data_IF_670691466422
#
_entry.id   IF_670691466422
#
_cell.length_a   1.000
_cell.length_b   1.000
_cell.length_c   1.000
_cell.angle_alpha   90.00
_cell.angle_beta   90.00
_cell.angle_gamma   90.00
#
_symmetry.space_group_name_H-M   'P 1'
#
loop_
_entity.id
_entity.type
_entity.pdbx_description
1 polymer ?
#
# COMPACT_ATOMS: atom_id res chain seq x y z
N UNK A 1 -8.93 -24.84 21.97
CA UNK A 1 -8.78 -24.12 20.44
C UNK A 1 -10.50 -23.05 20.81
N UNK A 2 -11.59 -24.57 21.18
CA UNK A 2 -12.88 -23.34 21.16
C UNK A 2 -13.26 -22.59 22.18
N UNK A 3 -12.50 -22.86 23.53
CA UNK A 3 -12.55 -21.90 24.49
C UNK A 3 -11.36 -20.68 24.56
N UNK A 4 -10.62 -20.59 23.94
CA UNK A 4 -9.77 -20.11 23.62
C UNK A 4 -9.94 -18.57 23.03
N UNK A 5 -10.11 -19.69 21.42
CA UNK A 5 -11.13 -18.09 20.63
C UNK A 5 -11.89 -17.68 21.18
N UNK A 6 -13.20 -18.41 21.72
CA UNK A 6 -14.13 -17.52 22.74
C UNK A 6 -13.16 -16.72 23.76
N UNK A 7 -12.38 -17.21 24.37
CA UNK A 7 -11.97 -16.12 25.29
C UNK A 7 -11.10 -15.00 25.22
N UNK A 8 -10.49 -14.91 24.08
CA UNK A 8 -9.99 -13.81 22.52
C UNK A 8 -10.85 -12.65 22.15
N UNK A 9 -11.87 -13.44 21.80
CA UNK A 9 -13.43 -12.65 21.09
C UNK A 9 -14.13 -11.74 22.45
N UNK A 10 -13.96 -12.45 23.70
CA UNK A 10 -14.61 -11.67 24.78
C UNK A 10 -13.36 -10.58 25.07
N UNK A 11 -11.86 -11.24 25.08
CA UNK A 11 -11.62 -9.96 25.41
C UNK A 11 -11.22 -8.85 24.47
N UNK A 12 -12.19 -8.68 23.17
CA UNK A 12 -12.01 -7.50 22.33
C UNK A 12 -13.48 -6.92 22.39
N UNK A 13 -14.37 -7.49 23.48
CA UNK A 13 -15.62 -6.81 23.61
C UNK A 13 -16.64 -7.37 22.79
N UNK A 14 -16.63 -8.64 21.72
CA UNK A 14 -17.65 -9.09 21.36
C UNK A 14 -19.00 -9.72 22.49
N UNK A 15 -20.18 -9.38 21.45
CA UNK A 15 -21.42 -10.39 22.19
C UNK A 15 -20.82 -12.01 22.46
N UNK A 16 -21.52 -12.41 23.65
CA UNK A 16 -21.73 -14.20 23.84
C UNK A 16 -21.99 -14.80 23.02
N UNK A 17 -23.60 -14.20 22.34
CA UNK A 17 -24.35 -14.53 21.10
C UNK A 17 -23.69 -14.63 20.09
N UNK A 18 -23.05 -13.34 19.47
CA UNK A 18 -22.09 -13.60 18.62
C UNK A 18 -20.72 -14.01 18.58
N UNK A 19 -20.33 -13.96 19.53
CA UNK A 19 -19.21 -15.38 19.71
C UNK A 19 -19.80 -17.42 19.71
N UNK A 20 -20.73 -16.92 20.05
CA UNK A 20 -21.20 -18.29 20.20
C UNK A 20 -21.59 -18.58 18.49
N UNK A 21 -22.09 -17.48 17.75
CA UNK A 21 -22.61 -17.88 16.21
C UNK A 21 -21.48 -18.19 15.50
N UNK A 22 -20.26 -17.28 15.71
CA UNK A 22 -18.68 -17.18 15.02
C UNK A 22 -18.40 -18.30 15.42
N UNK A 23 -18.33 -19.01 16.20
CA UNK A 23 -17.57 -20.29 17.16
C UNK A 23 -18.50 -21.43 16.42
N UNK A 24 -19.58 -21.60 16.01
CA UNK A 24 -20.46 -22.44 15.70
C UNK A 24 -20.28 -22.38 13.91
N UNK A 25 -20.18 -20.75 13.12
CA UNK A 25 -19.72 -21.08 11.67
C UNK A 25 -18.30 -21.67 11.60
N UNK A 26 -17.21 -21.36 12.40
CA UNK A 26 -15.92 -21.64 12.22
C UNK A 26 -15.99 -23.26 12.42
N UNK A 27 -16.56 -24.33 13.44
CA UNK A 27 -16.83 -24.91 13.72
C UNK A 27 -17.73 -25.93 12.51
N UNK A 28 -18.48 -25.62 12.03
CA UNK A 28 -19.25 -26.04 11.03
C UNK A 28 -18.94 -25.78 9.54
N UNK A 29 -17.76 -24.85 9.18
CA UNK A 29 -17.24 -24.40 7.54
C UNK A 29 -15.94 -24.61 8.07
N UNK A 30 -15.34 -24.84 8.73
CA UNK A 30 -13.57 -24.96 8.62
C UNK A 30 -13.48 -26.55 9.06
N UNK A 31 -12.72 -26.64 7.75
CA UNK A 31 -11.84 -28.13 7.51
C UNK A 31 -11.17 -27.93 8.73
N UNK A 32 -10.51 -27.33 8.98
CA UNK A 32 -9.84 -27.11 10.22
C UNK A 32 -10.03 -27.79 11.59
N UNK A 33 -11.14 -27.09 12.34
CA UNK A 33 -11.84 -27.26 13.63
C UNK A 33 -12.63 -28.38 14.13
N UNK A 34 -12.69 -29.55 12.91
CA UNK A 34 -13.32 -31.15 13.46
C UNK A 34 -12.63 -31.38 14.80
N UNK A 35 -13.60 -31.75 15.51
CA UNK A 35 -13.22 -32.66 17.27
C UNK A 35 -11.61 -32.64 17.60
N UNK A 36 -10.81 -33.51 18.13
CA UNK A 36 -9.70 -33.59 19.18
C UNK A 36 -8.96 -34.08 18.24
N UNK A 37 -9.88 -34.91 17.50
CA UNK A 37 -9.15 -36.33 16.50
C UNK A 37 -8.72 -35.25 15.15
N UNK A 38 -9.26 -34.46 14.39
CA UNK A 38 -9.01 -33.46 13.80
C UNK A 38 -7.75 -32.70 13.83
N UNK A 39 -7.77 -32.23 15.18
CA UNK A 39 -6.72 -31.26 15.12
C UNK A 39 -5.54 -32.21 15.18
N UNK A 40 -5.10 -33.46 15.98
CA UNK A 40 -4.30 -33.88 16.12
C UNK A 40 -3.86 -34.95 14.59
N UNK A 41 -5.09 -35.06 14.05
CA UNK A 41 -4.42 -35.33 12.20
C UNK A 41 -3.54 -34.33 11.19
N UNK A 42 -5.01 -32.63 11.85
CA UNK A 42 -3.78 -31.68 11.12
C UNK A 42 -2.49 -31.47 11.73
N UNK A 43 -2.34 -31.19 13.40
CA UNK A 43 -0.86 -31.09 13.57
C UNK A 43 0.05 -31.81 13.12
N UNK A 44 -0.49 -33.11 12.65
CA UNK A 44 0.36 -34.64 11.93
C UNK A 44 0.79 -34.16 10.46
N UNK A 45 -0.46 -33.22 9.82
CA UNK A 45 -0.61 -32.94 8.22
C UNK A 45 0.61 -32.02 8.25
N UNK A 46 0.31 -31.00 9.02
CA UNK A 46 1.24 -29.73 8.91
C UNK A 46 2.68 -29.93 9.51
N UNK A 47 2.75 -30.93 10.61
CA UNK A 47 4.12 -31.24 10.79
C UNK A 47 5.08 -30.52 10.55
N UNK A 48 5.67 -30.92 9.53
CA UNK A 48 6.76 -30.97 8.35
C UNK A 48 6.77 -30.52 7.09
N UNK A 49 7.52 -29.72 6.89
CA UNK A 49 7.65 -29.34 5.70
C UNK A 49 7.36 -29.94 4.27
N UNK A 50 7.81 -31.33 4.09
CA UNK A 50 7.84 -32.48 3.54
C UNK A 50 5.71 -32.68 3.56
N UNK A 51 5.14 -33.00 4.77
CA UNK A 51 4.09 -33.36 4.56
C UNK A 51 2.79 -32.01 4.49
N UNK A 52 3.57 -30.84 4.95
CA UNK A 52 3.05 -29.57 4.25
C UNK A 52 2.32 -29.48 2.68
N UNK A 53 3.99 -29.65 2.01
CA UNK A 53 4.06 -30.24 0.10
C UNK A 53 3.03 -30.76 0.00
N UNK A 54 2.94 -32.05 0.93
CA UNK A 54 2.09 -33.41 -0.01
C UNK A 54 0.48 -32.75 0.27
N UNK A 55 0.31 -32.14 1.56
CA UNK A 55 -1.38 -31.85 1.46
C UNK A 55 -1.36 -30.31 0.71
N UNK A 56 -0.28 -29.46 0.34
CA UNK A 56 -1.21 -28.60 -0.71
C UNK A 56 -1.45 -28.94 -1.81
N UNK A 57 -0.15 -30.22 -2.61
CA UNK A 57 -0.05 -30.22 -3.77
C UNK A 57 -1.62 -31.59 -3.99
N UNK A 58 -1.96 -31.98 -2.57
CA UNK A 58 -3.45 -32.91 -2.58
C UNK A 58 -4.26 -32.19 -2.78
N UNK A 59 -4.83 -31.16 -1.79
CA UNK A 59 -5.73 -30.25 -1.93
C UNK A 59 -5.95 -28.81 -2.19
N UNK A 60 -4.69 -28.08 -3.21
CA UNK A 60 -4.96 -27.25 -3.86
C UNK A 60 -4.21 -27.73 -5.33
N UNK A 61 -4.91 -26.82 -6.02
CA UNK A 61 -4.52 -26.79 -7.24
C UNK A 61 -2.61 -25.66 -7.79
N UNK A 62 -1.63 -26.60 -7.03
CA UNK A 62 -0.61 -26.54 -7.05
C UNK A 62 -0.20 -26.19 -8.48
N UNK A 63 1.01 -25.22 -8.92
CA UNK A 63 1.48 -25.65 -10.22
C UNK A 63 3.01 -25.70 -9.99
N UNK A 64 3.67 -26.49 -10.16
CA UNK A 64 5.04 -26.46 -9.97
C UNK A 64 6.04 -26.10 -11.17
N UNK A 65 6.83 -25.72 -10.63
CA UNK A 65 8.08 -24.90 -11.02
C UNK A 65 8.63 -25.65 -12.32
N UNK A 66 9.17 -25.33 -13.51
CA UNK A 66 9.81 -25.79 -14.54
C UNK A 66 11.38 -25.22 -14.62
N UNK A 67 12.42 -26.35 -14.41
CA UNK A 67 13.21 -26.00 -14.65
C UNK A 67 13.98 -25.51 -16.02
N UNK A 68 14.70 -24.89 -16.39
CA UNK A 68 15.33 -23.87 -18.04
C UNK A 68 17.10 -24.18 -17.77
N UNK A 69 17.55 -25.61 -18.18
CA UNK A 69 19.11 -25.26 -18.20
C UNK A 69 19.95 -24.14 -19.15
N UNK A 70 20.31 -23.62 -18.07
CA UNK A 70 21.45 -22.29 -18.72
C UNK A 70 22.68 -22.54 -19.33
N UNK A 71 23.10 -24.29 -19.38
CA UNK A 71 25.01 -24.32 -19.64
C UNK A 71 25.34 -24.11 -18.11
N UNK A 72 26.88 -23.79 -18.11
CA UNK A 72 27.63 -24.17 -17.19
C UNK A 72 27.98 -22.87 -16.73
N UNK A 73 28.47 -22.32 -15.45
CA UNK A 73 29.10 -21.29 -15.26
C UNK A 73 30.91 -21.50 -15.39
N UNK A 74 31.38 -20.47 -14.72
CA UNK A 74 32.86 -20.15 -15.23
C UNK A 74 33.30 -21.15 -13.95
N UNK A 75 32.92 -22.27 -13.05
CA UNK A 75 33.55 -23.51 -12.11
C UNK A 75 33.03 -24.84 -12.92
N UNK A 76 32.35 -25.02 -14.08
CA UNK A 76 31.96 -26.06 -14.88
C UNK A 76 30.33 -26.88 -14.13
N UNK A 77 30.08 -25.82 -13.16
CA UNK A 77 28.68 -26.39 -12.92
C UNK A 77 27.24 -25.80 -13.42
N UNK A 78 26.45 -26.23 -13.39
CA UNK A 78 25.53 -26.79 -14.31
C UNK A 78 24.24 -25.82 -13.53
N UNK A 79 23.86 -24.58 -14.63
CA UNK A 79 23.30 -23.68 -14.09
C UNK A 79 21.46 -23.68 -14.67
N UNK A 80 20.50 -23.68 -14.02
CA UNK A 80 19.16 -23.31 -14.00
C UNK A 80 18.65 -22.01 -13.66
N UNK A 81 17.58 -22.00 -14.74
CA UNK A 81 16.39 -21.00 -14.46
C UNK A 81 15.19 -21.42 -14.21
N UNK A 82 14.74 -21.55 -12.99
CA UNK A 82 13.59 -21.86 -12.08
C UNK A 82 12.10 -20.74 -12.67
N UNK A 83 10.92 -21.22 -13.36
CA UNK A 83 9.83 -20.19 -13.57
C UNK A 83 8.80 -21.44 -13.17
N UNK A 84 7.58 -20.34 -12.61
CA UNK A 84 6.62 -21.01 -12.42
C UNK A 84 5.59 -20.69 -13.94
N UNK A 85 5.00 -21.81 -14.63
CA UNK A 85 4.83 -21.64 -16.17
C UNK A 85 2.95 -20.92 -15.47
N UNK A 86 3.10 -19.57 -16.72
CA UNK A 86 2.33 -18.65 -16.22
C UNK A 86 0.92 -18.97 -16.44
N UNK A 87 0.83 -19.64 -17.70
CA UNK A 87 -0.48 -20.15 -18.68
C UNK A 87 -1.69 -21.20 -17.60
N UNK A 88 -0.43 -22.31 -17.00
CA UNK A 88 -0.89 -23.13 -15.62
C UNK A 88 -1.42 -22.24 -14.66
N UNK A 89 -0.73 -21.38 -14.09
CA UNK A 89 -1.16 -20.59 -13.12
C UNK A 89 -2.54 -19.69 -13.35
N UNK A 90 -2.82 -19.07 -14.64
CA UNK A 90 -4.11 -18.70 -14.86
C UNK A 90 -5.13 -19.06 -14.99
N UNK A 91 -4.95 -20.54 -15.63
CA UNK A 91 -5.91 -21.76 -15.36
C UNK A 91 -6.48 -22.39 -13.89
N UNK A 92 -5.72 -21.89 -13.32
CA UNK A 92 -5.53 -22.58 -11.94
C UNK A 92 -5.92 -21.19 -10.88
N UNK A 93 -5.73 -19.97 -11.15
CA UNK A 93 -6.16 -18.67 -10.51
C UNK A 93 -7.86 -18.37 -10.85
N UNK A 94 -8.04 -18.54 -12.65
CA UNK A 94 -9.60 -18.43 -13.23
C UNK A 94 -10.51 -19.51 -12.48
N UNK A 95 -10.43 -20.47 -11.77
CA UNK A 95 -11.32 -21.28 -11.56
C UNK A 95 -11.91 -21.06 -10.11
N UNK A 96 -11.01 -20.06 -9.45
CA UNK A 96 -11.55 -19.06 -7.94
C UNK A 96 -12.40 -18.04 -8.29
N UNK A 97 -13.61 -18.08 -7.74
CA UNK A 97 -15.35 -17.65 -8.32
C UNK A 97 -14.45 -16.17 -7.94
N UNK A 98 -14.01 -16.53 -6.52
CA UNK A 98 -13.59 -14.51 -6.19
C UNK A 98 -12.66 -13.86 -7.00
N UNK A 99 -11.72 -14.51 -7.77
CA UNK A 99 -10.92 -14.07 -9.11
C UNK A 99 -12.05 -14.02 -10.23
N UNK A 100 -13.20 -14.65 -10.56
CA UNK A 100 -13.92 -14.66 -12.07
C UNK A 100 -14.52 -13.43 -11.70
N UNK A 101 -14.95 -12.75 -10.24
CA UNK A 101 -15.88 -12.01 -10.14
C UNK A 101 -15.32 -10.53 -10.64
N UNK A 102 -14.61 -10.51 -10.51
CA UNK A 102 -13.05 -9.55 -10.53
C UNK A 102 -13.51 -9.08 -12.01
N UNK A 103 -13.51 -10.15 -12.79
CA UNK A 103 -13.45 -10.06 -14.04
C UNK A 103 -15.33 -9.67 -15.25
N UNK A 104 -16.03 -10.01 -14.02
CA UNK A 104 -17.50 -10.35 -14.38
C UNK A 104 -18.13 -9.18 -13.86
N UNK A 105 -17.89 -8.21 -13.24
CA UNK A 105 -18.53 -6.97 -12.53
C UNK A 105 -18.03 -6.26 -12.94
N UNK A 106 -18.00 -5.04 -14.02
CA UNK A 106 -17.81 -3.81 -14.48
C UNK A 106 -18.50 -2.96 -13.50
N UNK A 107 -17.74 -2.05 -13.00
CA UNK A 107 -18.25 -1.52 -12.03
C UNK A 107 -19.13 -0.28 -12.51
N UNK A 108 -20.40 -1.03 -12.12
CA UNK A 108 -22.01 -0.22 -13.00
C UNK A 108 -22.37 1.13 -12.43
N UNK A 109 -21.51 1.56 -11.17
CA UNK A 109 -21.70 2.87 -10.86
C UNK A 109 -20.55 4.06 -10.85
N UNK A 110 -20.51 4.04 -12.65
CA UNK A 110 -19.59 5.24 -12.75
C UNK A 110 -20.63 6.43 -13.02
N UNK A 111 -19.80 7.41 -12.48
CA UNK A 111 -20.66 8.74 -12.15
C UNK A 111 -20.19 9.54 -13.37
N UNK A 112 -20.45 10.14 -14.17
CA UNK A 112 -20.67 11.24 -15.10
C UNK A 112 -19.41 11.83 -15.08
N UNK A 113 -18.64 12.26 -16.13
CA UNK A 113 -17.67 13.55 -16.08
C UNK A 113 -16.35 12.62 -14.60
N UNK A 114 -16.60 11.70 -14.24
CA UNK A 114 -14.89 11.46 -13.16
C UNK A 114 -14.69 10.04 -13.57
N UNK A 115 -12.79 9.85 -13.07
CA UNK A 115 -12.38 8.68 -12.76
C UNK A 115 -12.34 8.11 -12.12
N UNK A 116 -12.90 6.76 -11.88
CA UNK A 116 -13.30 5.44 -11.18
C UNK A 116 -12.17 4.68 -10.97
N UNK A 117 -11.76 4.05 -12.21
CA UNK A 117 -10.98 3.19 -12.98
C UNK A 117 -9.60 3.49 -13.96
N UNK A 118 -9.11 2.79 -14.11
CA UNK A 118 -7.95 3.05 -15.16
C UNK A 118 -8.57 2.80 -16.50
N UNK A 119 -9.90 2.73 -17.06
CA UNK A 119 -10.92 2.13 -18.36
C UNK A 119 -11.32 3.64 -18.53
N UNK A 120 -11.53 4.64 -17.65
CA UNK A 120 -11.92 6.21 -17.79
C UNK A 120 -10.48 6.82 -18.12
N UNK A 121 -9.45 6.23 -18.34
CA UNK A 121 -8.64 6.73 -18.74
C UNK A 121 -8.31 7.02 -20.34
N UNK A 122 -7.44 7.88 -21.01
CA UNK A 122 -7.65 8.25 -22.03
C UNK A 122 -6.87 7.35 -22.72
N UNK A 123 -5.69 6.51 -22.27
CA UNK A 123 -4.91 5.84 -22.76
C UNK A 123 -5.54 4.35 -22.79
N UNK A 124 -6.51 4.33 -22.15
CA UNK A 124 -7.18 2.92 -22.43
C UNK A 124 -8.28 2.76 -23.69
N UNK A 125 -8.96 3.77 -23.11
CA UNK A 125 -9.91 4.55 -24.39
C UNK A 125 -9.76 4.72 -25.50
N UNK A 126 -8.26 5.56 -25.70
CA UNK A 126 -7.71 5.38 -27.21
C UNK A 126 -6.91 4.24 -28.03
N UNK A 127 -6.84 3.71 -26.98
CA UNK A 127 -6.34 1.79 -27.60
C UNK A 127 -6.89 1.01 -28.16
N UNK A 128 -6.59 0.18 -29.50
CA UNK A 128 -7.65 -0.44 -29.87
C UNK A 128 -7.50 -1.92 -29.29
N UNK A 129 -6.03 -2.26 -28.68
CA UNK A 129 -5.80 -3.51 -28.01
C UNK A 129 -7.02 -3.51 -27.08
N UNK A 130 -7.75 -2.46 -26.17
CA UNK A 130 -8.42 -2.59 -25.06
C UNK A 130 -9.68 -2.77 -25.54
N UNK A 131 -9.88 -2.39 -26.75
CA UNK A 131 -11.55 -2.03 -27.42
C UNK A 131 -11.90 -3.43 -27.53
N UNK A 132 -11.57 -4.67 -28.08
CA UNK A 132 -11.69 -5.77 -28.72
C UNK A 132 -11.16 -6.98 -28.25
N UNK A 133 -12.43 -7.84 -27.79
CA UNK A 133 -11.71 -9.20 -26.81
C UNK A 133 -11.70 -9.36 -25.37
N UNK A 134 -11.69 -10.34 -24.95
CA UNK A 134 -11.83 -10.52 -23.67
C UNK A 134 -9.66 -10.50 -23.33
N UNK A 135 -9.16 -9.48 -22.63
CA UNK A 135 -7.84 -9.43 -22.44
C UNK A 135 -7.56 -9.70 -20.79
N UNK A 136 -6.24 -10.47 -20.72
CA UNK A 136 -5.73 -10.32 -18.91
C UNK A 136 -4.58 -10.07 -19.29
N UNK A 137 -4.41 -8.79 -18.17
CA UNK A 137 -3.19 -8.04 -18.21
C UNK A 137 -2.93 -8.35 -17.03
N UNK A 138 -1.26 -8.26 -17.39
CA UNK A 138 -0.70 -8.66 -16.28
C UNK A 138 0.61 -7.69 -16.11
N UNK A 139 0.30 -7.42 -14.75
CA UNK A 139 1.90 -6.57 -14.32
C UNK A 139 2.64 -7.52 -13.94
N UNK A 140 3.74 -6.98 -14.36
CA UNK A 140 5.18 -8.04 -14.13
C UNK A 140 6.13 -6.82 -13.39
N UNK A 141 6.43 -7.67 -12.08
CA UNK A 141 7.23 -6.89 -10.87
C UNK A 141 8.56 -7.49 -11.02
N UNK A 142 9.97 -6.64 -10.78
CA UNK A 142 11.34 -7.06 -10.60
C UNK A 142 11.70 -6.55 -9.08
N UNK A 143 12.49 -7.78 -8.50
CA UNK A 143 13.19 -7.05 -7.55
C UNK A 143 14.14 -8.08 -7.26
N UNK A 144 14.94 -7.75 -6.61
CA UNK A 144 16.43 -8.69 -6.24
C UNK A 144 16.51 -8.44 -4.54
N UNK A 145 16.59 -9.76 -4.53
CA UNK A 145 16.58 -9.86 -2.79
C UNK A 145 17.93 -10.98 -2.45
N UNK A 146 18.48 -10.98 -0.69
CA UNK A 146 19.72 -11.97 -0.80
C UNK A 146 18.99 -12.56 0.04
N UNK A 147 19.28 -13.64 -0.31
CA UNK A 147 18.73 -15.68 0.17
C UNK A 147 19.82 -15.83 0.97
N UNK A 148 21.39 -15.33 1.37
CA UNK A 148 22.43 -15.79 2.28
C UNK A 148 22.26 -15.48 3.38
N UNK A 149 22.69 -15.92 4.21
CA UNK A 149 23.06 -15.91 6.00
C UNK A 149 23.34 -13.98 5.80
N UNK A 150 22.83 -13.14 6.53
CA UNK A 150 23.16 -11.54 6.46
C UNK A 150 24.26 -10.90 7.07
N UNK A 151 24.65 -11.81 8.06
CA UNK A 151 25.66 -11.81 9.06
C UNK A 151 27.56 -12.47 8.58
N UNK A 152 26.85 -13.60 7.06
CA UNK A 152 28.36 -14.01 6.86
C UNK A 152 29.22 -13.22 5.95
N UNK A 153 29.97 -14.12 5.58
CA UNK A 153 31.58 -13.67 4.59
C UNK A 153 30.61 -13.44 3.05
N UNK A 154 29.73 -13.98 2.77
CA UNK A 154 28.54 -14.55 1.09
C UNK A 154 28.10 -13.14 1.43
N UNK A 155 27.34 -12.18 2.38
CA UNK A 155 26.86 -11.15 2.35
C UNK A 155 27.11 -10.30 1.62
N UNK A 156 25.93 -9.72 0.27
CA UNK A 156 25.80 -8.74 -0.78
C UNK A 156 26.71 -9.68 -1.63
N UNK A 157 27.70 -10.41 -1.85
CA UNK A 157 27.78 -11.01 -3.11
C UNK A 157 26.94 -11.17 -4.44
N UNK A 158 25.80 -11.82 -4.17
CA UNK A 158 24.47 -12.68 -4.66
C UNK A 158 23.61 -12.20 -4.53
N UNK A 159 22.52 -11.68 -5.25
CA UNK A 159 21.13 -11.84 -5.34
C UNK A 159 20.64 -12.59 -5.86
N UNK A 160 19.21 -13.09 -5.68
CA UNK A 160 18.58 -13.85 -7.23
C UNK A 160 17.65 -12.25 -6.83
N UNK A 161 17.19 -12.40 -8.55
CA UNK A 161 16.36 -11.39 -9.30
C UNK A 161 15.13 -12.52 -9.10
N UNK A 162 14.39 -12.07 -8.67
CA UNK A 162 12.57 -12.54 -8.74
C UNK A 162 11.86 -11.88 -9.77
N UNK A 163 10.69 -11.95 -10.42
CA UNK A 163 10.10 -11.46 -11.74
C UNK A 163 8.67 -11.86 -10.30
N UNK A 164 7.28 -11.28 -10.46
CA UNK A 164 6.49 -11.71 -9.94
C UNK A 164 5.76 -11.27 -11.29
N UNK A 165 4.25 -11.90 -11.12
CA UNK A 165 3.06 -11.26 -11.62
C UNK A 165 1.68 -11.36 -10.78
N UNK A 166 1.08 -10.11 -11.82
CA UNK A 166 -0.18 -9.52 -10.47
C UNK A 166 -1.14 -9.43 -11.63
N UNK A 167 -2.51 -10.16 -11.48
CA UNK A 167 -3.31 -9.79 -12.00
C UNK A 167 -3.86 -8.67 -11.80
N UNK A 168 -4.16 -7.22 -12.98
CA UNK A 168 -4.48 -5.77 -12.55
C UNK A 168 -4.64 -5.13 -14.02
N UNK A 169 -5.24 -3.93 -13.54
CA UNK A 169 -5.62 -3.03 -14.90
C UNK A 169 -3.86 -2.36 -15.11
N UNK A 170 -3.82 -1.78 -16.56
CA UNK A 170 -2.60 -1.28 -16.87
C UNK A 170 -2.73 0.32 -16.36
N UNK A 171 -2.98 0.38 -15.24
CA UNK A 171 -2.89 1.56 -14.57
C UNK A 171 -1.44 1.30 -13.33
N UNK A 172 -0.51 1.93 -14.23
CA UNK A 172 0.92 2.00 -13.71
C UNK A 172 1.30 3.17 -13.01
N UNK A 173 0.54 3.79 -12.09
CA UNK A 173 0.91 5.22 -11.73
C UNK A 173 2.35 5.29 -10.97
N UNK A 174 2.33 6.35 -10.94
CA UNK A 174 4.00 6.98 -10.40
C UNK A 174 3.60 6.37 -8.79
N UNK A 175 4.85 6.00 -8.09
CA UNK A 175 4.45 5.25 -6.84
C UNK A 175 5.06 6.34 -6.03
N UNK A 176 3.33 6.61 -5.50
CA UNK A 176 2.57 7.20 -4.50
C UNK A 176 3.03 6.83 -3.08
N UNK A 177 3.64 6.01 -2.97
CA UNK A 177 4.62 5.67 -1.34
C UNK A 177 5.81 6.75 -1.65
N UNK A 178 6.58 6.58 -2.45
CA UNK A 178 8.22 6.66 -2.07
C UNK A 178 8.09 8.62 -2.97
N UNK A 179 7.07 8.84 -4.20
CA UNK A 179 7.22 10.11 -4.37
C UNK A 179 6.19 11.29 -3.72
N UNK A 180 4.99 10.74 -2.87
CA UNK A 180 4.09 11.56 -2.19
C UNK A 180 4.33 11.55 -1.05
N UNK A 181 4.23 10.09 -0.18
CA UNK A 181 4.45 9.95 1.16
C UNK A 181 5.40 9.86 1.57
N UNK A 182 7.31 9.34 1.38
CA UNK A 182 8.14 9.31 1.76
C UNK A 182 8.94 10.56 0.97
N UNK A 183 8.18 10.96 -0.08
CA UNK A 183 8.66 12.40 -0.85
C UNK A 183 8.19 13.74 -0.18
N UNK A 184 7.50 13.94 -0.92
CA UNK A 184 7.00 15.73 -0.41
C UNK A 184 6.67 15.79 0.43
N UNK A 185 4.94 15.04 1.53
CA UNK A 185 5.25 14.45 2.39
C UNK A 185 5.74 14.24 3.68
N UNK A 186 6.59 13.80 3.75
CA UNK A 186 7.75 13.90 4.57
C UNK A 186 8.78 14.59 4.91
N UNK A 187 9.30 15.25 3.77
CA UNK A 187 10.23 16.79 3.65
C UNK A 187 9.38 17.66 4.27
N UNK A 188 8.15 18.24 3.41
CA UNK A 188 7.21 19.60 3.91
C UNK A 188 6.71 19.60 5.19
N UNK A 189 6.78 18.10 5.30
CA UNK A 189 5.57 18.12 6.77
C UNK A 189 6.77 18.21 8.31
N UNK A 190 7.71 17.79 7.31
CA UNK A 190 8.88 17.74 8.71
C UNK A 190 9.44 19.35 8.72
N UNK A 191 9.66 20.25 7.52
CA UNK A 191 10.33 21.84 7.68
C UNK A 191 8.92 22.12 7.94
N UNK A 192 7.71 22.33 8.01
CA UNK A 192 6.78 22.87 8.15
C UNK A 192 6.34 22.76 10.35
N UNK A 193 6.53 21.53 10.94
CA UNK A 193 6.33 21.13 12.01
C UNK A 193 7.84 21.68 12.93
N UNK A 194 8.90 21.87 12.11
CA UNK A 194 10.09 22.57 12.40
C UNK A 194 9.91 24.05 12.44
N UNK A 195 9.73 24.63 11.65
CA UNK A 195 8.85 26.08 11.58
C UNK A 195 8.09 26.40 12.74
N UNK A 196 7.17 25.19 13.49
CA UNK A 196 6.15 25.99 14.44
C UNK A 196 7.12 25.56 15.85
N UNK A 197 8.04 24.56 15.52
CA UNK A 197 8.88 24.40 16.75
C UNK A 197 10.06 25.14 17.28
N UNK A 198 10.79 25.77 16.23
CA UNK A 198 12.00 26.78 15.75
C UNK A 198 11.73 28.31 15.84
N UNK A 199 10.57 28.44 15.16
CA UNK A 199 10.81 29.55 14.75
C UNK A 199 9.14 30.33 15.20
N UNK A 200 8.18 29.65 15.40
CA UNK A 200 7.38 30.17 16.08
C UNK A 200 7.24 29.52 17.10
N UNK A 201 7.41 28.89 18.05
CA UNK A 201 7.49 28.43 19.36
C UNK A 201 5.83 27.96 19.63
N UNK A 202 5.25 27.79 18.61
CA UNK A 202 3.66 27.32 18.47
C UNK A 202 3.53 26.17 19.26
N UNK A 203 4.70 24.94 19.44
CA UNK A 203 4.19 23.87 19.92
C UNK A 203 6.05 23.28 20.07
N UNK A 204 6.22 22.10 21.29
CA UNK A 204 7.64 21.61 21.63
C UNK A 204 7.55 20.04 20.79
N UNK A 205 8.64 19.87 20.11
CA UNK A 205 8.61 18.30 19.65
C UNK A 205 8.03 17.46 20.90
N UNK A 206 8.46 18.03 22.04
CA UNK A 206 7.55 16.38 23.03
C UNK A 206 6.03 16.88 23.20
N UNK A 207 5.96 17.79 22.94
CA UNK A 207 4.05 17.78 22.88
C UNK A 207 3.91 17.26 21.67
N UNK A 208 4.39 17.50 20.81
CA UNK A 208 4.04 16.58 19.42
C UNK A 208 3.71 15.35 19.45
N UNK A 209 5.24 15.05 19.86
CA UNK A 209 5.22 13.43 20.27
C UNK A 209 4.18 12.83 21.27
N UNK A 210 3.72 13.67 22.69
CA UNK A 210 3.19 13.47 23.30
C UNK A 210 1.27 12.95 22.25
N UNK A 211 1.12 13.76 21.42
CA UNK A 211 -0.21 13.82 21.22
C UNK A 211 -0.23 12.97 20.29
N UNK A 212 0.60 12.66 19.39
CA UNK A 212 1.12 11.15 18.81
C UNK A 212 0.29 10.08 19.14
N UNK A 213 1.57 9.95 20.37
CA UNK A 213 1.46 8.49 21.32
C UNK A 213 0.09 8.65 21.50
N UNK A 214 -0.63 9.77 22.35
CA UNK A 214 -2.08 9.50 23.29
C UNK A 214 -3.10 9.30 22.33
N UNK A 215 -2.95 9.85 20.84
CA UNK A 215 -3.77 9.63 19.92
C UNK A 215 -4.72 8.01 20.27
N UNK A 216 -6.44 8.46 20.00
CA UNK A 216 -6.70 7.60 20.13
C UNK A 216 -6.84 6.84 18.33
N UNK A 217 -6.08 6.23 17.92
CA UNK A 217 -6.24 5.43 16.69
C UNK A 217 -7.30 4.30 16.73
N UNK A 218 -8.31 4.06 15.37
CA UNK A 218 -8.89 3.02 15.08
C UNK A 218 -8.51 2.22 13.72
N UNK A 219 -8.94 0.99 13.63
CA UNK A 219 -9.07 0.37 12.38
C UNK A 219 -7.62 0.18 12.17
N UNK A 220 -7.44 0.34 10.72
CA UNK A 220 -5.78 0.31 10.12
C UNK A 220 -4.88 1.34 10.27
N UNK A 221 -5.62 2.41 11.10
CA UNK A 221 -5.00 3.96 11.99
C UNK A 221 -4.01 3.35 12.79
N UNK A 222 -4.52 2.88 13.91
CA UNK A 222 -3.83 1.77 15.00
C UNK A 222 -2.62 0.94 14.39
N UNK A 223 -3.07 0.06 13.33
CA UNK A 223 -1.42 -0.37 12.67
C UNK A 223 0.01 0.26 12.24
N UNK A 224 -0.98 1.31 11.41
CA UNK A 224 -0.11 2.45 10.81
C UNK A 224 0.51 4.06 12.10
N UNK A 225 0.66 3.38 12.75
CA UNK A 225 0.63 4.93 14.01
C UNK A 225 2.04 5.24 13.64
N UNK A 226 1.93 6.99 13.43
CA UNK A 226 3.11 7.66 12.72
C UNK A 226 3.87 7.33 13.84
N UNK A 227 5.22 7.22 13.31
CA UNK A 227 6.45 7.24 14.17
C UNK A 227 6.78 8.73 14.70
N UNK A 228 7.68 8.38 16.12
CA UNK A 228 7.54 9.71 17.30
C UNK A 228 8.87 10.72 15.80
N UNK A 229 8.26 12.04 15.82
CA UNK A 229 8.88 13.34 15.32
C UNK A 229 10.57 13.07 15.67
N UNK A 230 11.22 13.19 15.18
CA UNK A 230 12.33 13.88 15.56
C UNK A 230 13.23 15.15 14.79
N UNK A 231 13.79 15.56 15.45
CA UNK A 231 14.37 17.12 15.01
C UNK A 231 15.92 16.17 14.01
N UNK A 232 15.30 15.92 12.77
CA UNK A 232 16.01 15.24 11.90
C UNK A 232 17.35 16.01 11.09
N UNK A 233 18.16 15.83 11.09
CA UNK A 233 19.73 16.22 10.26
C UNK A 233 19.49 16.54 8.74
N UNK A 234 18.81 15.52 8.21
CA UNK A 234 18.32 15.58 6.89
C UNK A 234 16.90 15.91 6.38
N UNK A 235 16.41 16.34 7.33
CA UNK A 235 15.02 17.82 6.77
C UNK A 235 14.09 16.39 6.50
N UNK A 236 13.89 15.35 6.89
CA UNK A 236 12.44 14.90 6.71
C UNK A 236 12.44 13.72 7.95
N UNK A 237 10.49 13.70 7.76
CA UNK A 237 10.01 12.72 8.51
C UNK A 237 10.40 11.20 8.59
N UNK A 238 10.87 10.85 9.97
CA UNK A 238 11.11 9.03 9.88
C UNK A 238 9.55 8.27 9.78
N UNK A 239 10.00 7.01 9.44
CA UNK A 239 8.63 6.27 9.42
C UNK A 239 8.09 5.62 7.33
N UNK A 240 7.37 4.49 7.27
CA UNK A 240 7.15 4.24 6.14
C UNK A 240 6.10 5.09 5.30
N UNK A 241 6.09 5.21 4.39
CA UNK A 241 5.03 5.83 3.61
C UNK A 241 3.73 6.05 3.93
N UNK A 242 2.72 5.34 4.76
CA UNK A 242 1.43 5.06 5.51
C UNK A 242 1.35 5.59 6.95
N UNK A 243 2.75 5.42 7.83
CA UNK A 243 2.85 6.45 8.65
C UNK A 243 3.08 7.80 8.19
N UNK A 244 3.75 8.38 7.32
CA UNK A 244 3.50 9.60 6.90
C UNK A 244 2.35 9.65 6.47
N UNK A 245 1.69 9.27 5.85
CA UNK A 245 0.24 9.55 5.40
C UNK A 245 -0.84 9.55 6.55
N UNK A 246 -0.69 8.55 7.37
CA UNK A 246 -1.59 8.86 8.24
C UNK A 246 -1.12 9.75 9.50
N UNK A 247 0.15 10.57 9.76
CA UNK A 247 0.07 11.71 10.31
C UNK A 247 0.24 12.94 9.80
N UNK A 248 0.13 13.05 8.65
CA UNK A 248 -0.45 14.42 7.94
C UNK A 248 -1.99 14.31 7.88
N UNK A 249 -2.87 13.12 7.65
CA UNK A 249 -4.14 13.13 7.95
C UNK A 249 -4.85 13.58 9.08
N UNK A 250 -3.90 12.89 10.27
CA UNK A 250 -4.87 12.96 11.63
C UNK A 250 -4.17 14.48 12.24
N UNK A 251 -3.01 14.96 11.75
CA UNK A 251 -2.32 16.07 12.32
C UNK A 251 -3.06 17.42 12.79
N UNK A 252 -4.00 17.67 11.85
CA UNK A 252 -5.47 18.95 12.23
C UNK A 252 -5.73 18.43 13.78
N UNK A 253 -6.15 17.46 13.57
CA UNK A 253 -6.95 16.66 14.86
C UNK A 253 -6.28 16.37 16.18
N UNK A 254 -4.61 16.53 16.27
CA UNK A 254 -3.94 16.61 16.90
C UNK A 254 -3.68 17.93 17.82
N UNK A 255 -3.51 18.89 16.82
CA UNK A 255 -2.31 20.18 17.34
C UNK A 255 -3.22 21.34 17.21
N UNK A 256 -4.28 21.23 16.45
CA UNK A 256 -5.34 22.47 15.83
C UNK A 256 -6.04 23.04 17.39
N UNK A 257 -6.15 22.91 18.23
CA UNK A 257 -6.14 23.61 19.75
C UNK A 257 -4.78 24.25 19.98
N UNK A 258 -3.55 24.10 19.59
CA UNK A 258 -1.99 24.33 19.16
C UNK A 258 -1.69 25.53 18.59
N UNK A 259 -2.15 25.59 17.87
CA UNK A 259 -2.51 26.64 16.23
C UNK A 259 -2.93 27.59 17.03
N UNK A 260 -2.04 28.92 16.79
CA UNK A 260 -2.02 30.93 17.09
C UNK A 260 -3.36 31.34 16.41
N UNK A 261 -2.81 30.71 15.04
CA UNK A 261 -3.27 31.57 13.99
C UNK A 261 -4.05 30.48 13.08
N UNK A 262 -5.24 30.15 12.29
CA UNK A 262 -5.41 29.58 11.56
C UNK A 262 -5.49 30.02 10.03
N UNK A 263 -4.93 31.41 9.84
CA UNK A 263 -4.37 32.22 8.51
C UNK A 263 -3.47 31.92 8.39
N UNK A 264 -2.47 31.19 9.09
CA UNK A 264 -0.78 31.65 9.35
C UNK A 264 -0.71 30.77 7.98
N UNK A 265 0.30 31.32 6.78
CA UNK A 265 1.08 30.93 5.66
C UNK A 265 1.48 29.32 5.84
N UNK A 266 1.77 28.87 6.43
CA UNK A 266 2.57 27.80 7.05
C UNK A 266 1.90 27.09 7.33
N UNK A 267 0.99 27.26 8.12
CA UNK A 267 -0.52 26.43 8.53
C UNK A 267 -1.34 25.90 7.24
N UNK A 268 -1.54 26.94 6.21
CA UNK A 268 -2.22 26.72 5.31
C UNK A 268 -1.53 25.79 4.47
N UNK A 269 -0.50 25.72 4.57
CA UNK A 269 0.52 24.65 2.99
C UNK A 269 0.27 23.24 3.84
N UNK A 270 0.03 22.95 5.18
CA UNK A 270 -0.14 22.14 5.68
C UNK A 270 -1.55 21.16 5.32
N UNK A 271 -2.21 22.32 5.11
CA UNK A 271 -3.62 22.23 5.25
C UNK A 271 -3.78 21.97 3.30
N UNK A 272 -2.91 22.30 2.77
CA UNK A 272 -3.15 22.54 1.27
C UNK A 272 -3.08 21.16 0.46
N UNK A 273 -1.55 20.70 1.32
CA UNK A 273 -0.72 19.60 1.89
C UNK A 273 -1.73 18.37 1.64
N UNK A 274 -2.41 18.15 2.81
CA UNK A 274 -3.33 17.55 2.98
C UNK A 274 -4.77 16.87 1.84
N UNK A 275 -5.21 17.92 1.65
CA UNK A 275 -5.82 18.06 0.54
C UNK A 275 -5.30 17.73 -0.75
N UNK A 276 -4.42 17.56 -1.07
CA UNK A 276 -3.49 17.60 -2.66
C UNK A 276 -3.45 15.83 -2.15
N UNK A 277 -2.93 15.39 -1.03
CA UNK A 277 -3.20 14.30 -0.58
C UNK A 277 -3.96 13.72 -0.50
N UNK A 278 -5.28 13.73 0.09
CA UNK A 278 -6.54 13.56 0.02
C UNK A 278 -7.44 13.38 -1.63
N UNK A 279 -7.05 14.21 -2.72
CA UNK A 279 -7.37 14.35 -3.81
C UNK A 279 -7.11 13.23 -4.18
N UNK A 280 -5.52 13.30 -4.35
CA UNK A 280 -4.59 12.04 -5.53
C UNK A 280 -4.82 10.76 -4.84
N UNK A 281 -5.52 10.25 -3.58
CA UNK A 281 -5.45 9.27 -2.77
C UNK A 281 -7.20 9.03 -2.80
N UNK A 282 -8.26 9.91 -3.84
CA UNK A 282 -9.18 9.66 -3.62
C UNK A 282 -9.67 8.31 -4.75
N UNK A 283 -10.55 7.31 -4.52
CA UNK A 283 -11.19 6.39 -5.13
C UNK A 283 -11.49 6.33 -6.76
N UNK A 284 -12.39 7.56 -6.38
CA UNK A 284 -12.90 8.31 -7.40
C UNK A 284 -12.63 10.31 -7.59
N UNK A 285 -12.40 10.42 -8.64
CA UNK A 285 -12.06 12.05 -8.68
C UNK A 285 -13.19 12.65 -9.95
N UNK A 286 -13.83 13.74 -9.86
CA UNK A 286 -14.38 14.24 -10.97
C UNK A 286 -13.50 15.62 -11.76
N UNK A 287 -13.83 15.33 -13.27
CA UNK A 287 -13.72 16.24 -13.81
C UNK A 287 -12.95 17.55 -13.22
N UNK A 288 -13.89 18.49 -12.59
CA UNK A 288 -13.65 19.76 -11.77
C UNK A 288 -13.08 19.51 -10.43
N UNK A 289 -13.17 18.41 -9.77
CA UNK A 289 -12.01 18.31 -8.44
C UNK A 289 -10.39 18.07 -9.35
N UNK A 290 -10.11 17.33 -10.62
CA UNK A 290 -8.82 17.31 -11.13
C UNK A 290 -8.75 18.71 -11.51
N UNK A 291 -9.47 19.67 -12.13
CA UNK A 291 -9.13 21.25 -12.41
C UNK A 291 -8.81 21.47 -11.22
N UNK A 292 -9.40 21.40 -10.32
CA UNK A 292 -9.27 22.16 -8.67
C UNK A 292 -7.73 21.74 -7.87
N UNK A 293 -7.71 20.34 -8.08
CA UNK A 293 -6.40 19.81 -7.99
C UNK A 293 -5.06 20.07 -8.90
N UNK A 294 -5.13 20.51 -10.11
CA UNK A 294 -3.78 21.52 -10.58
C UNK A 294 -3.97 22.29 -10.38
N UNK A 295 -4.64 23.24 -9.72
CA UNK A 295 -4.53 25.24 -9.42
C UNK A 295 -4.24 24.54 -8.29
N UNK A 296 -4.43 23.51 -7.17
CA UNK A 296 -4.49 23.49 -6.24
C UNK A 296 -2.72 23.04 -5.91
N UNK A 297 -2.41 22.36 -6.19
CA UNK A 297 -0.79 22.05 -6.60
C UNK A 297 0.33 23.10 -6.88
N UNK A 298 -0.65 24.02 -7.85
CA UNK A 298 0.02 24.89 -8.35
C UNK A 298 0.59 26.39 -7.55
N UNK A 299 -0.65 26.40 -6.53
CA UNK A 299 -0.51 27.46 -5.89
C UNK A 299 0.87 26.80 -4.29
N UNK A 300 0.08 25.76 -4.19
CA UNK A 300 0.77 25.58 -3.07
C UNK A 300 2.48 25.18 -2.96
N UNK A 301 2.61 24.91 -4.74
CA UNK A 301 4.51 24.77 -5.19
C UNK A 301 4.84 26.29 -5.25
N UNK A 302 4.25 27.25 -5.23
CA UNK A 302 4.30 28.76 -5.32
C UNK A 302 4.60 29.04 -3.92
N UNK A 303 3.51 29.07 -3.07
CA UNK A 303 3.68 29.85 -1.50
C UNK A 303 4.78 28.60 -0.98
N UNK A 304 4.76 27.51 -1.41
CA UNK A 304 6.21 26.57 -0.53
C UNK A 304 6.83 27.40 -0.76
N UNK A 305 7.10 28.18 -2.45
CA UNK A 305 8.68 28.46 -2.65
C UNK A 305 8.73 30.46 -1.64
N UNK A 306 7.81 30.35 -1.96
CA UNK A 306 7.56 32.02 -1.33
C UNK A 306 8.32 31.71 0.19
N UNK A 307 7.72 31.10 1.11
CA UNK A 307 7.43 31.22 2.11
C UNK A 307 9.22 30.31 2.90
N UNK A 308 9.47 29.31 1.77
CA UNK A 308 10.91 29.09 2.15
C UNK A 308 11.80 29.01 1.14
N UNK A 309 12.58 30.00 0.53
CA UNK A 309 13.29 30.26 -0.52
C UNK A 309 15.06 29.35 -0.44
N UNK A 310 14.88 29.47 0.13
CA UNK A 310 16.45 28.55 0.80
C UNK A 310 16.21 27.20 1.32
N UNK A 311 14.94 26.47 0.51
CA UNK A 311 14.93 25.27 0.34
C UNK A 311 14.34 24.48 -0.81
N UNK A 312 15.30 23.85 -2.00
CA UNK A 312 15.70 23.48 -2.80
C UNK A 312 14.16 22.45 -3.04
N UNK A 313 13.18 23.03 -4.32
CA UNK A 313 12.29 22.48 -4.88
C UNK A 313 13.20 20.74 -5.09
N UNK A 314 12.86 19.80 -4.37
CA UNK A 314 13.38 18.33 -5.07
C UNK A 314 12.39 18.12 -6.52
N UNK A 315 13.17 17.15 -6.99
CA UNK A 315 12.54 16.54 -8.03
C UNK A 315 10.35 15.99 -7.50
N UNK A 316 10.40 15.47 -6.51
CA UNK A 316 9.25 14.93 -6.62
C UNK A 316 8.46 15.99 -5.96
N UNK A 317 8.62 16.99 -5.69
CA UNK A 317 7.61 18.37 -5.62
C UNK A 317 7.31 18.33 -7.18
N UNK A 318 8.21 18.47 -8.10
CA UNK A 318 8.01 18.68 -9.57
C UNK A 318 6.90 17.49 -10.32
N UNK A 319 7.28 16.01 -9.76
CA UNK A 319 6.44 14.68 -9.91
C UNK A 319 4.73 15.65 -9.68
N UNK A 320 4.57 16.06 -8.51
CA UNK A 320 3.26 16.77 -8.25
C UNK A 320 2.36 17.28 -9.66
N UNK A 321 3.51 18.44 -10.22
CA UNK A 321 2.82 18.69 -11.44
C UNK A 321 1.94 17.62 -12.59
N UNK A 322 2.35 16.64 -12.37
CA UNK A 322 1.93 15.45 -14.12
C UNK A 322 1.25 14.91 -12.65
N UNK A 323 0.74 14.82 -11.54
CA UNK A 323 -0.19 14.11 -11.45
C UNK A 323 -1.68 14.50 -12.12
N UNK A 324 -2.71 15.54 -11.94
CA UNK A 324 -3.78 15.68 -13.14
C UNK A 324 -3.23 15.22 -14.62
N UNK A 325 -2.53 15.31 -14.87
CA UNK A 325 -2.32 14.75 -16.31
C UNK A 325 -2.24 13.04 -16.37
N UNK A 326 -1.38 12.52 -15.05
CA UNK A 326 -1.48 11.25 -15.25
C UNK A 326 -2.87 10.35 -14.82
N UNK A 327 -3.54 11.14 -14.09
CA UNK A 327 -4.88 10.73 -13.69
C UNK A 327 -6.52 10.55 -15.09
N UNK A 328 -5.82 12.29 -15.97
CA UNK A 328 -6.35 11.79 -17.02
C UNK A 328 -5.83 10.93 -18.36
N UNK A 329 -4.88 10.18 -17.99
CA UNK A 329 -4.27 9.54 -18.97
C UNK A 329 -4.58 7.97 -18.37
N UNK A 330 -4.27 8.00 -16.97
CA UNK A 330 -4.24 6.20 -16.74
C UNK A 330 -5.71 6.19 -15.94
N UNK A 331 -6.36 7.08 -15.47
CA UNK A 331 -7.33 6.84 -13.95
C UNK A 331 -6.60 6.91 -13.32
N UNK A 332 -7.60 6.57 -12.03
CA UNK A 332 -6.99 6.87 -10.74
C UNK A 332 -5.73 6.79 -10.01
N UNK A 333 -4.98 7.35 -9.36
CA UNK A 333 -3.42 7.18 -9.13
C UNK A 333 -3.46 6.07 -8.13
N UNK A 334 -4.36 5.49 -7.43
CA UNK A 334 -4.42 4.68 -6.75
C UNK A 334 -5.69 4.09 -6.29
N UNK A 335 -4.94 2.56 -6.45
CA UNK A 335 -6.74 1.78 -6.62
C UNK A 335 -6.66 1.22 -4.60
N UNK A 336 -8.41 1.58 -4.45
CA UNK A 336 -8.73 1.40 -3.21
C UNK A 336 -8.94 0.02 -2.91
#
# INVERSE_FOLDING_TARGET
MRNEIATVLKSKGISDDLIAEIVHEIETKSEFTGSACALHKLRDTFSSSHNRSNYYQKNFSVVNPEEIYLGKDSDHKDCYLHYIPIHCTLKQLLKDESVMEQFSKPDTNKKPDSYADFTDGSSFKGNTFFQTGRKIILLLFQDAFEIVNPLGSARTKHKVLATYMSLGGPGLPPCLAHDLFEGVVSYDLHLYLMSFIKSKKWLTIELLNKRITDFKYKGKDKLDKPVKVKSNPVGKLTGHAVQNWNLLRLLPLMISDIIQDFNDEVWQLILSLREIVDLVCSPCISCEQLQYLQDLITFYLQSRQKLFPEQNVKPKHHYLTHYPKLITQFGPLIKV
#
